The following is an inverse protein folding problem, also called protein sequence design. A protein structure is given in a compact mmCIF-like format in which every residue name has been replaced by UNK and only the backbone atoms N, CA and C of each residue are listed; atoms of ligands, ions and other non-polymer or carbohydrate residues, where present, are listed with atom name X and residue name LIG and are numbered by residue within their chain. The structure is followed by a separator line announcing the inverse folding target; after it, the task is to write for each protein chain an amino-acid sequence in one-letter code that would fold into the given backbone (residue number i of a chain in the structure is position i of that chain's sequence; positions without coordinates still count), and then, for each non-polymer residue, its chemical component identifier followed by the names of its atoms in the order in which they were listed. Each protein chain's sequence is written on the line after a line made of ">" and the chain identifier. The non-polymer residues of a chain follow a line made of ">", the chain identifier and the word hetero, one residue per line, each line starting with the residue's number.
data_IF_033897721985
#
_entry.id   IF_033897721985
#
_cell.length_a   1.000
_cell.length_b   1.000
_cell.length_c   1.000
_cell.angle_alpha   90.00
_cell.angle_beta   90.00
_cell.angle_gamma   90.00
#
_symmetry.space_group_name_H-M   'P 1'
#
loop_
_entity.id
_entity.type
_entity.pdbx_description
1 polymer ?
#
# COMPACT_ATOMS: atom_id res chain seq x y z
N UNK A 1 1.49 10.04 -19.95
CA UNK A 1 1.16 10.15 -18.53
C UNK A 1 -0.03 10.69 -18.40
N UNK A 2 -0.97 10.75 -17.86
CA UNK A 2 -2.12 11.78 -17.16
C UNK A 2 -1.48 12.19 -16.02
N UNK A 3 -1.47 13.65 -15.98
CA UNK A 3 -1.75 13.95 -14.28
C UNK A 3 -2.12 13.09 -13.09
N UNK A 4 -3.58 12.67 -13.47
CA UNK A 4 -3.96 11.87 -12.83
C UNK A 4 -3.10 10.40 -12.33
N UNK A 5 -2.24 10.08 -13.34
CA UNK A 5 -1.54 9.09 -12.90
C UNK A 5 -0.24 8.99 -12.21
N UNK A 6 0.10 10.42 -12.73
CA UNK A 6 1.64 10.59 -11.65
C UNK A 6 0.86 11.42 -10.23
N UNK A 7 0.00 11.54 -10.05
CA UNK A 7 -0.52 11.74 -8.66
C UNK A 7 -1.05 10.18 -7.90
N UNK A 8 -1.29 9.75 -8.35
CA UNK A 8 -1.34 7.99 -8.26
C UNK A 8 -0.02 7.54 -7.79
N UNK A 9 0.58 7.77 -8.69
CA UNK A 9 2.26 7.31 -8.55
C UNK A 9 2.40 7.69 -7.43
N UNK A 10 2.53 8.89 -6.97
CA UNK A 10 3.24 9.74 -6.01
C UNK A 10 2.49 9.12 -4.37
N UNK A 11 1.32 9.03 -4.59
CA UNK A 11 0.65 8.55 -3.57
C UNK A 11 0.54 7.38 -3.02
N UNK A 12 0.60 6.08 -3.86
CA UNK A 12 1.38 4.74 -3.81
C UNK A 12 2.91 4.92 -3.05
N UNK A 13 3.61 5.97 -3.88
CA UNK A 13 5.11 5.52 -3.14
C UNK A 13 5.14 5.63 -1.54
N UNK A 14 4.41 6.87 -1.30
CA UNK A 14 3.73 7.22 -0.02
C UNK A 14 3.22 6.20 0.91
N UNK A 15 2.18 5.50 0.29
CA UNK A 15 1.84 4.81 0.83
C UNK A 15 3.05 2.97 1.26
N UNK A 16 3.61 2.97 -0.20
CA UNK A 16 4.97 2.14 0.15
C UNK A 16 5.83 2.48 1.30
N UNK A 17 5.91 3.74 1.62
CA UNK A 17 6.67 3.89 2.76
C UNK A 17 6.37 3.73 3.53
N UNK A 18 5.37 3.76 4.19
CA UNK A 18 4.25 3.88 5.60
C UNK A 18 4.58 2.60 5.35
N UNK A 19 3.87 1.71 4.47
CA UNK A 19 3.95 -0.04 4.77
C UNK A 19 5.30 -0.37 5.27
N UNK A 20 6.44 0.01 4.62
CA UNK A 20 7.89 -0.19 5.05
C UNK A 20 7.92 0.11 6.39
N UNK A 21 7.71 1.05 6.84
CA UNK A 21 8.02 1.41 8.12
C UNK A 21 6.48 0.94 9.18
N UNK A 22 6.01 0.13 8.93
CA UNK A 22 4.81 -0.59 9.08
C UNK A 22 3.55 -0.10 10.02
N UNK A 23 3.52 1.10 9.02
CA UNK A 23 2.26 2.25 9.46
C UNK A 23 1.54 1.19 8.43
N UNK A 24 0.37 0.29 8.58
CA UNK A 24 0.20 -0.39 7.79
C UNK A 24 -1.69 0.09 7.76
N UNK A 25 -2.07 0.89 8.83
CA UNK A 25 -3.27 1.69 8.90
C UNK A 25 -3.21 3.39 8.36
N UNK A 26 -1.84 3.80 7.96
CA UNK A 26 -1.48 4.80 7.32
C UNK A 26 -1.37 4.45 6.18
N UNK A 27 -0.80 3.52 5.75
CA UNK A 27 -0.37 3.09 3.88
C UNK A 27 -1.85 2.63 3.64
N UNK A 28 -2.84 1.91 4.73
CA UNK A 28 -4.15 1.89 4.04
C UNK A 28 -4.87 3.29 2.97
N UNK A 29 -4.73 4.18 4.26
CA UNK A 29 -5.69 5.68 4.16
C UNK A 29 -5.15 5.87 2.93
N UNK A 30 -3.16 6.11 3.04
CA UNK A 30 -2.65 6.90 1.95
C UNK A 30 -3.14 6.36 0.55
N UNK A 31 -3.26 4.68 0.25
CA UNK A 31 -3.52 3.81 -0.84
C UNK A 31 -5.14 3.82 -1.09
N UNK A 32 -6.21 4.14 0.17
CA UNK A 32 -7.38 4.37 -0.47
C UNK A 32 -7.42 5.95 -1.89
N UNK A 33 -6.65 7.12 -1.35
CA UNK A 33 -6.58 7.88 -1.90
C UNK A 33 -6.27 7.50 -3.13
N UNK A 34 -5.32 6.99 -3.51
CA UNK A 34 -4.93 6.50 -4.91
C UNK A 34 -5.95 6.01 -5.70
N UNK A 35 -6.66 4.91 -5.33
CA UNK A 35 -7.97 4.68 -5.72
C UNK A 35 -9.10 5.62 -5.99
N UNK A 36 -9.36 6.77 -5.50
CA UNK A 36 -9.99 7.82 -5.35
C UNK A 36 -9.82 8.36 -7.12
N UNK A 37 -8.03 7.94 -7.07
CA UNK A 37 -8.05 8.76 -8.32
C UNK A 37 -8.03 7.73 -10.16
N UNK A 38 -7.22 6.74 -9.67
CA UNK A 38 -7.63 5.72 -10.42
C UNK A 38 -7.72 4.35 -9.83
N UNK A 39 -9.26 3.85 -9.75
CA UNK A 39 -10.38 2.75 -9.12
C UNK A 39 -9.28 1.43 -9.54
N UNK A 40 -8.79 1.32 -10.90
CA UNK A 40 -7.87 0.05 -11.20
C UNK A 40 -6.76 -0.21 -11.32
N UNK A 41 -5.64 1.02 -9.94
CA UNK A 41 -4.60 0.89 -9.90
C UNK A 41 -4.38 -0.28 -8.96
N UNK A 42 -4.21 -1.56 -9.74
CA UNK A 42 -3.63 -2.69 -9.32
C UNK A 42 -2.53 -2.27 -7.74
N UNK A 43 -1.74 -2.07 -8.06
CA UNK A 43 -0.77 -2.29 -6.94
C UNK A 43 -1.22 -1.32 -5.93
N UNK A 44 -2.00 0.00 -5.89
CA UNK A 44 -2.76 0.42 -4.93
C UNK A 44 -4.05 -0.31 -4.14
N UNK A 45 -4.97 -0.84 -4.78
CA UNK A 45 -5.48 -2.07 -4.40
C UNK A 45 -4.36 -3.03 -3.16
N UNK A 46 -4.12 -4.01 -4.05
CA UNK A 46 -3.08 -5.05 -3.39
C UNK A 46 -2.35 -4.38 -2.00
N UNK A 47 -2.01 -3.11 -2.12
CA UNK A 47 -1.38 -2.63 -1.06
C UNK A 47 -2.14 -2.37 0.28
N UNK A 48 -3.38 -1.84 -0.62
CA UNK A 48 -4.28 -1.30 0.27
C UNK A 48 -4.95 -2.63 1.34
N UNK A 49 -4.99 -3.94 0.76
CA UNK A 49 -5.64 -5.23 1.04
C UNK A 49 -4.90 -5.79 2.21
N UNK A 50 -3.77 -6.20 1.55
CA UNK A 50 -2.46 -6.37 2.73
C UNK A 50 -2.40 -5.13 3.52
N UNK A 51 -2.63 -4.25 3.98
CA UNK A 51 -2.40 -2.91 5.02
C UNK A 51 -3.50 -3.38 5.87
N UNK A 52 -4.92 -3.85 5.12
CA UNK A 52 -5.71 -4.65 6.02
C UNK A 52 -5.59 -5.52 7.01
N UNK A 53 -5.00 -6.31 6.16
CA UNK A 53 -4.67 -7.51 6.57
C UNK A 53 -3.46 -7.64 7.57
N UNK A 54 -2.99 -6.96 7.74
CA UNK A 54 -1.93 -6.69 8.73
C UNK A 54 -2.03 -5.98 10.29
N UNK A 55 -3.21 -4.85 10.02
CA UNK A 55 -4.08 -4.87 10.90
C UNK A 55 -4.69 -5.45 11.27
N UNK A 56 -4.88 -6.13 11.00
CA UNK A 56 -5.91 -7.61 11.68
C UNK A 56 -4.80 -8.79 12.23
N UNK A 57 -3.88 -9.09 11.73
CA UNK A 57 -2.72 -9.82 11.65
C UNK A 57 -1.34 -9.35 11.35
N UNK A 58 -1.29 -8.26 12.55
CA UNK A 58 0.39 -7.71 12.75
C UNK A 58 1.52 -8.57 12.75
N UNK A 59 2.43 -8.84 11.33
CA UNK A 59 3.66 -9.34 11.37
C UNK A 59 4.55 -9.48 12.91
N UNK A 60 4.73 -10.36 13.56
CA UNK A 60 5.57 -10.08 14.53
C UNK A 60 6.85 -9.61 14.28
N UNK A 61 7.67 -9.61 13.15
CA UNK A 61 8.86 -8.77 12.75
C UNK A 61 9.12 -8.37 11.30
N UNK A 62 8.08 -7.90 11.39
CA UNK A 62 8.32 -6.47 10.07
C UNK A 62 9.35 -5.89 10.11
N UNK A 63 10.16 -6.45 8.44
CA UNK A 63 11.45 -6.06 8.45
C UNK A 63 11.52 -4.99 6.92
N UNK A 64 10.20 -4.45 7.02
CA UNK A 64 9.63 -2.94 5.84
C UNK A 64 9.59 -4.18 4.30
N UNK A 65 10.18 -5.49 4.20
CA UNK A 65 10.04 -6.24 3.02
C UNK A 65 8.45 -7.11 3.40
N UNK A 66 7.30 -7.44 2.42
CA UNK A 66 6.59 -8.36 1.83
C UNK A 66 7.29 -9.55 1.35
N UNK A 67 8.08 -10.87 2.28
CA UNK A 67 8.80 -11.88 2.14
C UNK A 67 7.38 -12.06 1.46
N UNK A 68 7.31 -12.62 0.01
CA UNK A 68 6.59 -13.90 -0.61
C UNK A 68 7.07 -15.30 -0.21
N UNK A 69 6.52 -15.84 0.76
CA UNK A 69 7.08 -17.27 1.33
C UNK A 69 6.36 -18.17 0.04
N UNK A 70 6.90 -17.87 -1.22
CA UNK A 70 6.57 -19.25 -2.15
C UNK A 70 6.92 -20.43 -1.48
N UNK A 71 6.11 -21.62 -1.19
CA UNK A 71 6.39 -22.68 -0.92
C UNK A 71 6.88 -22.99 -2.06
#
# INVERSE_FOLDING_TARGET
>A
MTKEKEQAVKIYAKGLELYRAGRFKDAAEVSGSALEIDPTDGPSIALKERCDEYQKTPPDNWSGVYKLTSK
#
